data_IF_286013556068
#
_entry.id   IF_286013556068
#
_cell.length_a   1.000
_cell.length_b   1.000
_cell.length_c   1.000
_cell.angle_alpha   90.00
_cell.angle_beta   90.00
_cell.angle_gamma   90.00
#
_symmetry.space_group_name_H-M   'P 1'
#
loop_
_entity.id
_entity.type
_entity.pdbx_description
1 polymer ?
#
# COMPACT_ATOMS: atom_id res chain seq x y z
N UNK A 1 -1.43 20.23 -0.84
CA UNK A 1 -0.44 19.42 -1.41
C UNK A 1 -0.31 18.95 -2.32
N UNK A 2 -1.54 18.03 -3.32
CA UNK A 2 -1.17 17.68 -4.41
C UNK A 2 -0.66 18.48 -5.68
N UNK A 3 -0.88 19.96 -6.17
CA UNK A 3 -0.38 20.79 -7.18
C UNK A 3 0.97 20.78 -6.75
N UNK A 4 1.66 20.53 -5.93
CA UNK A 4 3.51 19.99 -6.07
C UNK A 4 4.12 19.02 -5.36
N UNK A 5 2.93 17.64 -5.76
CA UNK A 5 3.20 16.45 -5.35
C UNK A 5 4.65 15.89 -6.50
N UNK A 6 5.44 15.52 -6.32
CA UNK A 6 6.78 14.80 -7.23
C UNK A 6 6.49 12.97 -7.18
N UNK A 7 6.40 12.80 -5.94
CA UNK A 7 6.63 11.24 -5.71
C UNK A 7 4.85 10.79 -4.57
N UNK A 8 4.49 9.73 -4.86
CA UNK A 8 3.51 9.46 -3.94
C UNK A 8 4.28 7.92 -3.63
N UNK A 9 4.07 7.79 -1.88
CA UNK A 9 4.54 6.69 -1.65
C UNK A 9 3.45 5.61 -1.08
N UNK A 10 2.79 4.72 -2.17
CA UNK A 10 1.95 3.95 -2.02
C UNK A 10 1.72 2.66 -0.76
N UNK A 11 1.08 2.83 0.45
CA UNK A 11 0.93 2.28 1.29
C UNK A 11 -0.27 1.53 1.85
N UNK A 12 -0.52 0.18 2.13
CA UNK A 12 -1.55 -0.30 2.34
C UNK A 12 -2.07 -1.01 3.57
N UNK A 13 -2.62 -1.23 4.33
CA UNK A 13 -3.03 -1.29 5.98
C UNK A 13 -4.45 -1.83 6.31
N UNK A 14 -4.27 -2.91 7.50
CA UNK A 14 -5.42 -3.18 7.80
C UNK A 14 -5.71 -2.84 9.23
N UNK A 15 -6.67 -2.09 9.24
CA UNK A 15 -7.48 -2.06 10.61
C UNK A 15 -8.15 -3.12 11.33
N UNK A 16 -7.78 -3.55 12.69
CA UNK A 16 -8.70 -4.59 13.35
C UNK A 16 -8.63 -4.29 14.54
N UNK A 17 -10.16 -4.76 15.51
CA UNK A 17 -10.22 -4.39 16.80
C UNK A 17 -9.90 -5.37 17.07
N UNK A 18 -8.92 -5.27 18.46
CA UNK A 18 -8.26 -5.90 19.48
C UNK A 18 -9.82 -7.41 20.28
N UNK A 19 -9.90 -8.29 20.31
CA UNK A 19 -10.58 -9.25 20.80
C UNK A 19 -10.73 -8.17 22.15
N UNK A 20 -10.22 -7.93 23.09
CA UNK A 20 -10.60 -7.42 24.31
C UNK A 20 -11.72 -5.80 24.34
N UNK A 21 -12.02 -5.52 23.29
CA UNK A 21 -12.73 -4.44 22.29
C UNK A 21 -11.82 -3.30 22.79
N UNK A 22 -11.33 -3.24 23.45
CA UNK A 22 -10.29 -1.91 23.51
C UNK A 22 -8.40 -1.84 23.42
N UNK A 23 -8.72 -0.95 21.76
CA UNK A 23 -8.16 -0.81 20.96
C UNK A 23 -7.90 -0.96 19.61
N UNK A 24 -7.27 -1.25 18.79
CA UNK A 24 -6.85 -1.12 17.40
C UNK A 24 -5.49 -2.04 16.85
N UNK A 25 -5.58 -3.23 16.45
CA UNK A 25 -3.97 -3.16 15.57
C UNK A 25 -4.04 -2.49 13.92
N UNK A 26 -2.79 -1.73 13.60
CA UNK A 26 -2.48 -1.56 12.24
C UNK A 26 -1.57 -2.43 11.73
N UNK A 27 -1.85 -3.06 11.12
CA UNK A 27 -1.05 -3.80 10.51
C UNK A 27 -0.75 -3.57 8.86
N UNK A 28 0.52 -3.27 8.61
CA UNK A 28 0.65 -3.42 7.11
C UNK A 28 0.17 -5.06 6.46
N UNK A 29 -0.17 -4.41 4.70
CA UNK A 29 -0.43 -4.98 3.53
C UNK A 29 -0.06 -5.15 2.37
N UNK A 30 -0.40 -6.22 1.46
CA UNK A 30 0.11 -6.02 -0.07
C UNK A 30 -1.37 -4.71 -0.54
N UNK A 31 -0.80 -3.87 -1.36
CA UNK A 31 -1.81 -3.34 -1.98
C UNK A 31 -3.00 -3.44 -2.56
N UNK A 32 -3.88 -2.55 -2.38
CA UNK A 32 -5.44 -3.51 -2.53
C UNK A 32 -5.56 -4.30 -1.83
N UNK A 33 -5.28 -4.68 -0.64
CA UNK A 33 -5.89 -5.68 0.46
C UNK A 33 -6.35 -4.99 1.65
N UNK A 34 -5.76 -3.83 1.72
CA UNK A 34 -6.13 -2.94 2.81
C UNK A 34 -7.52 -1.77 2.95
N UNK A 35 -7.12 -1.04 3.60
CA UNK A 35 -8.07 0.48 3.48
C UNK A 35 -7.63 1.42 2.38
N UNK A 36 -6.71 1.44 1.59
CA UNK A 36 -6.09 2.48 0.77
C UNK A 36 -7.14 2.55 -0.40
N UNK A 37 -7.93 3.71 -0.73
CA UNK A 37 -8.13 3.55 -1.83
C UNK A 37 -7.17 4.76 -2.70
N UNK A 38 -6.59 3.59 -3.64
CA UNK A 38 -5.61 3.67 -4.41
C UNK A 38 -6.19 4.27 -5.98
N UNK A 39 -7.35 3.79 -6.44
CA UNK A 39 -7.84 4.41 -7.48
C UNK A 39 -8.39 5.88 -7.24
N UNK A 40 -8.94 6.29 -6.27
CA UNK A 40 -9.51 7.41 -6.05
C UNK A 40 -8.27 8.25 -5.31
N UNK A 41 -6.95 8.02 -5.18
CA UNK A 41 -5.83 8.94 -5.37
C UNK A 41 -5.21 9.37 -6.14
N UNK A 42 -4.84 8.42 -6.96
CA UNK A 42 -4.34 8.33 -8.24
C UNK A 42 -5.65 9.34 -9.63
N UNK A 43 -6.73 9.31 -9.26
CA UNK A 43 -7.75 10.09 -9.88
C UNK A 43 -7.48 11.74 -9.67
N UNK A 44 -7.23 11.70 -8.51
CA UNK A 44 -7.02 13.43 -7.74
C UNK A 44 -5.77 13.84 -8.08
N UNK A 45 -4.39 12.81 -8.22
CA UNK A 45 -3.08 13.51 -8.59
C UNK A 45 -3.45 13.91 -9.86
N UNK A 46 -3.96 12.71 -10.95
CA UNK A 46 -4.20 13.15 -12.45
C UNK A 46 -4.99 14.72 -12.59
N UNK A 47 -6.23 14.91 -12.04
CA UNK A 47 -7.36 16.10 -11.96
C UNK A 47 -6.59 17.06 -11.62
N UNK A 48 -5.52 17.21 -10.67
CA UNK A 48 -4.79 18.20 -10.21
C UNK A 48 -3.41 18.58 -10.97
N UNK A 49 -3.63 17.46 -12.77
CA UNK A 49 -2.54 17.89 -13.65
C UNK A 49 -1.40 17.25 -13.17
N UNK A 50 -1.01 16.28 -12.48
CA UNK A 50 0.44 16.02 -11.78
C UNK A 50 0.42 14.25 -12.30
N UNK A 51 1.93 14.32 -13.22
CA UNK A 51 2.04 12.90 -13.75
C UNK A 51 2.96 12.40 -11.78
N UNK A 52 3.30 11.52 -11.13
CA UNK A 52 4.11 11.51 -10.00
C UNK A 52 4.58 10.17 -10.02
N UNK A 53 5.66 9.75 -9.81
CA UNK A 53 6.31 8.56 -9.46
C UNK A 53 5.57 7.85 -8.05
N UNK A 54 4.91 6.56 -8.37
CA UNK A 54 3.96 5.68 -7.71
C UNK A 54 5.23 4.79 -6.76
N UNK A 55 5.63 5.08 -5.83
CA UNK A 55 6.79 4.36 -4.77
C UNK A 55 6.01 3.21 -4.08
N UNK A 56 6.03 1.64 -4.26
CA UNK A 56 5.18 1.03 -3.31
C UNK A 56 6.18 0.65 -2.53
N UNK A 57 5.58 1.08 -0.99
CA UNK A 57 6.26 0.80 0.49
C UNK A 57 5.86 -0.26 1.13
N UNK A 58 5.84 -1.47 2.05
CA UNK A 58 5.48 -2.19 2.33
C UNK A 58 6.22 -2.43 4.04
N UNK A 59 5.35 -2.91 4.66
CA UNK A 59 5.57 -2.76 6.37
C UNK A 59 5.15 -4.15 6.60
N UNK A 60 5.22 -5.39 5.87
CA UNK A 60 5.45 -6.77 6.08
C UNK A 60 5.70 -6.92 7.42
N UNK A 61 4.65 -7.62 8.31
CA UNK A 61 5.27 -7.90 9.72
C UNK A 61 5.89 -9.02 10.50
N UNK A 62 6.62 -8.82 10.79
CA UNK A 62 8.00 -9.97 10.97
C UNK A 62 7.05 -11.19 11.38
N UNK A 63 7.52 -12.31 10.66
CA UNK A 63 7.23 -13.73 10.59
C UNK A 63 8.43 -14.65 11.68
N UNK A 64 7.97 -15.91 12.22
CA UNK A 64 8.37 -16.89 13.11
C UNK A 64 10.20 -16.58 12.11
N UNK A 65 10.62 -16.42 11.73
CA UNK A 65 11.90 -16.38 10.91
C UNK A 65 12.18 -15.04 9.94
N UNK A 66 13.56 -15.11 9.44
CA UNK A 66 14.01 -13.92 8.67
C UNK A 66 13.27 -14.38 7.36
N UNK A 67 13.37 -15.78 6.69
CA UNK A 67 13.19 -16.08 5.70
C UNK A 67 11.60 -16.35 5.53
N UNK A 68 10.71 -16.61 6.35
CA UNK A 68 9.77 -16.58 6.52
C UNK A 68 8.85 -15.00 5.72
N UNK A 69 9.80 -14.20 6.57
CA UNK A 69 9.32 -12.71 6.54
C UNK A 69 9.54 -12.24 5.03
N UNK A 70 11.33 -12.49 4.56
CA UNK A 70 11.14 -12.01 3.16
C UNK A 70 10.47 -12.94 1.91
N UNK A 71 10.20 -14.13 2.38
CA UNK A 71 9.14 -14.51 1.32
C UNK A 71 7.84 -14.21 1.05
N UNK A 72 7.45 -14.23 2.30
CA UNK A 72 6.41 -12.81 2.68
C UNK A 72 6.28 -11.82 1.90
N UNK A 73 7.10 -11.01 1.81
CA UNK A 73 7.88 -9.55 1.15
C UNK A 73 7.30 -9.60 -0.12
N UNK A 74 8.55 -10.48 -0.58
CA UNK A 74 8.45 -11.31 -2.10
C UNK A 74 7.19 -11.01 -2.70
N UNK A 75 6.30 -12.17 -2.25
CA UNK A 75 5.05 -12.29 -2.53
C UNK A 75 4.19 -11.10 -2.62
N UNK A 76 3.92 -10.62 -1.07
CA UNK A 76 3.61 -8.64 -1.42
C UNK A 76 3.78 -7.80 -2.23
N UNK A 77 5.18 -8.02 -2.72
CA UNK A 77 5.48 -6.55 -3.07
C UNK A 77 4.80 -7.55 -5.08
N UNK A 78 5.20 -8.42 -5.49
CA UNK A 78 4.40 -8.88 -6.80
C UNK A 78 2.58 -8.79 -6.98
N UNK A 79 2.32 -9.08 -5.64
CA UNK A 79 0.68 -8.71 -5.40
C UNK A 79 0.88 -7.65 -5.80
N UNK A 80 1.32 -6.63 -4.95
CA UNK A 80 0.85 -5.06 -5.19
C UNK A 80 1.38 -4.50 -6.63
N UNK A 81 2.51 -4.62 -7.10
CA UNK A 81 2.83 -4.57 -8.04
C UNK A 81 1.24 -4.60 -9.61
N UNK A 82 1.60 -5.96 -9.53
CA UNK A 82 0.50 -6.19 -10.29
C UNK A 82 -1.37 -5.43 -10.27
N UNK A 83 -1.01 -5.50 -8.91
CA UNK A 83 -2.86 -4.37 -8.45
C UNK A 83 -1.82 -3.14 -8.90
N UNK A 84 -1.23 -2.37 -8.86
CA UNK A 84 -1.21 -0.91 -9.03
C UNK A 84 -0.92 -0.97 -10.79
N UNK A 85 -0.58 -1.71 -11.39
CA UNK A 85 -0.46 -1.63 -12.74
C UNK A 85 -2.09 -1.60 -13.69
N UNK A 86 -2.76 -2.28 -12.90
CA UNK A 86 -4.21 -1.82 -13.31
C UNK A 86 -4.79 -0.71 -13.75
N UNK A 87 -3.59 0.09 -12.37
CA UNK A 87 -4.36 2.18 -12.66
C UNK A 87 -3.21 2.73 -13.52
N UNK A 88 -1.82 2.03 -13.36
CA UNK A 88 -0.73 2.96 -13.67
C UNK A 88 0.08 2.40 -14.84
N UNK A 89 -0.22 3.00 -16.02
CA UNK A 89 0.08 2.26 -17.78
C UNK A 89 1.93 2.87 -17.75
N UNK A 90 2.41 2.30 -18.39
CA UNK A 90 3.88 1.89 -18.52
C UNK A 90 4.23 2.98 -19.12
#
# INVERSE_FOLDING_TARGET
MAPYALNSRVKDSIIRRVSSQMGFVVTGCAAGRGGLNVPWLLERLRAAGRDVNAILELWTPCGPTLDVTMAQGQVWAEASIRYQRQFIPH
#
